data_IF_968274672800
#
_entry.id   IF_968274672800
#
_cell.length_a   1.000
_cell.length_b   1.000
_cell.length_c   1.000
_cell.angle_alpha   90.00
_cell.angle_beta   90.00
_cell.angle_gamma   90.00
#
_symmetry.space_group_name_H-M   'P 1'
#
loop_
_entity.id
_entity.type
_entity.pdbx_description
1 polymer ?
#
# COMPACT_ATOMS: atom_id res chain seq x y z
N UNK A 1 1.82 -0.10 -36.96
CA UNK A 1 0.58 -0.59 -36.45
C UNK A 1 0.18 0.09 -35.10
N UNK A 2 -1.00 1.00 -34.59
CA UNK A 2 -1.55 1.06 -33.50
C UNK A 2 -1.72 -0.26 -32.62
N UNK A 3 -1.56 0.39 -31.21
CA UNK A 3 -2.06 -0.74 -29.97
C UNK A 3 -3.42 0.10 -29.55
N UNK A 4 -4.54 -1.01 -30.00
CA UNK A 4 -6.05 -0.38 -28.78
C UNK A 4 -6.20 -0.81 -27.84
N UNK A 5 -6.17 -0.38 -26.51
CA UNK A 5 -6.63 -1.64 -25.54
C UNK A 5 -8.18 -2.01 -25.46
N UNK A 6 -7.80 -3.23 -24.76
CA UNK A 6 -8.97 -4.25 -25.13
C UNK A 6 -9.14 -4.51 -23.61
N UNK A 7 -8.12 -4.47 -22.54
CA UNK A 7 -8.75 -4.64 -21.00
C UNK A 7 -7.96 -3.86 -19.81
N UNK A 8 -8.35 -3.38 -18.99
CA UNK A 8 -7.55 -2.69 -18.37
C UNK A 8 -8.40 -3.38 -17.20
N UNK A 9 -7.83 -4.11 -16.06
CA UNK A 9 -8.08 -4.26 -15.15
C UNK A 9 -7.10 -3.76 -13.95
N UNK A 10 -7.85 -3.20 -12.68
CA UNK A 10 -7.10 -2.54 -11.36
C UNK A 10 -7.36 -3.66 -10.46
N UNK A 11 -6.56 -4.28 -9.15
CA UNK A 11 -7.20 -5.12 -8.49
C UNK A 11 -6.09 -4.33 -7.17
N UNK A 12 -7.04 -4.60 -6.44
CA UNK A 12 -6.32 -3.83 -4.49
C UNK A 12 -7.16 -4.59 -3.56
N UNK A 13 -5.93 -4.64 -2.21
CA UNK A 13 -7.10 -4.68 -1.32
C UNK A 13 -7.22 -3.45 -0.21
N UNK A 14 -8.44 -3.43 -0.16
CA UNK A 14 -9.09 -2.13 0.49
C UNK A 14 -9.31 -2.52 2.03
N UNK A 15 -8.35 -1.84 3.20
CA UNK A 15 -8.66 -1.93 4.50
C UNK A 15 -9.33 -0.88 5.55
N UNK A 16 -10.62 -0.75 5.51
CA UNK A 16 -11.55 -0.09 5.99
C UNK A 16 -11.17 -0.12 7.30
N UNK A 17 -11.46 1.53 7.85
CA UNK A 17 -10.86 2.35 9.08
C UNK A 17 -11.01 1.21 10.11
N UNK A 18 -12.16 0.55 10.11
CA UNK A 18 -12.57 -0.40 11.61
C UNK A 18 -11.89 -1.90 11.34
N UNK A 19 -11.20 -2.19 10.61
CA UNK A 19 -10.55 -3.70 9.98
C UNK A 19 -9.19 -3.80 10.89
N UNK A 20 -8.43 -4.00 11.04
CA UNK A 20 -7.21 -4.08 11.64
C UNK A 20 -5.93 -3.82 10.27
N UNK A 21 -4.94 -2.92 10.88
CA UNK A 21 -4.11 -3.18 9.31
C UNK A 21 -3.05 -3.85 10.04
N UNK A 22 -2.49 -4.30 8.62
CA UNK A 22 -0.74 -5.04 9.28
C UNK A 22 0.40 -4.19 9.05
N UNK A 23 0.13 -2.84 8.88
CA UNK A 23 1.17 -1.58 8.99
C UNK A 23 2.48 -1.67 10.53
N UNK A 24 1.25 -2.45 11.77
CA UNK A 24 2.18 -2.08 12.89
C UNK A 24 3.28 -3.34 12.98
N UNK A 25 2.47 -4.81 12.10
CA UNK A 25 3.55 -5.95 11.73
C UNK A 25 4.78 -5.61 10.82
N UNK A 26 4.11 -5.17 9.61
CA UNK A 26 5.31 -4.54 8.65
C UNK A 26 6.31 -3.84 9.27
N UNK A 27 5.82 -2.53 10.04
CA UNK A 27 6.72 -1.75 11.04
C UNK A 27 7.62 -2.45 11.73
N UNK A 28 7.04 -3.30 12.84
CA UNK A 28 8.03 -4.29 13.16
C UNK A 28 9.44 -5.18 12.62
N UNK A 29 8.55 -5.43 11.82
CA UNK A 29 9.44 -6.86 11.01
C UNK A 29 10.49 -5.89 10.23
N UNK A 30 10.04 -5.04 9.73
CA UNK A 30 11.16 -3.51 8.73
C UNK A 30 12.13 -3.16 10.01
N UNK A 31 11.82 -3.18 11.34
CA UNK A 31 12.15 -1.98 12.08
C UNK A 31 13.93 -2.09 12.64
N UNK A 32 14.82 -2.97 12.71
CA UNK A 32 15.68 -3.16 12.37
C UNK A 32 16.64 -2.28 11.05
N UNK A 33 15.95 -2.41 9.88
CA UNK A 33 16.80 -2.04 8.97
C UNK A 33 16.33 -0.75 8.83
N UNK A 34 14.70 -0.28 9.31
CA UNK A 34 15.43 1.46 9.61
C UNK A 34 15.71 2.08 10.33
N UNK A 35 16.22 1.46 11.54
CA UNK A 35 17.18 2.04 12.60
C UNK A 35 18.77 1.77 12.01
N UNK A 36 19.10 0.81 11.35
CA UNK A 36 20.58 0.51 10.52
C UNK A 36 20.84 1.60 9.77
N UNK A 37 19.37 2.14 8.91
CA UNK A 37 19.67 3.35 7.70
C UNK A 37 19.33 4.43 8.35
N UNK A 38 19.33 4.58 9.71
CA UNK A 38 19.49 5.79 10.11
C UNK A 38 18.50 6.77 9.95
N UNK A 39 16.75 6.07 9.42
CA UNK A 39 15.75 6.69 8.98
C UNK A 39 14.72 6.91 10.24
N UNK A 40 15.06 6.03 11.23
CA UNK A 40 14.76 6.65 12.61
C UNK A 40 14.71 6.12 13.90
N UNK A 41 15.03 5.89 14.96
CA UNK A 41 15.36 5.43 16.08
C UNK A 41 14.50 4.80 16.85
N UNK A 42 14.92 3.67 17.54
CA UNK A 42 13.60 3.01 18.40
C UNK A 42 13.19 4.05 19.12
N UNK A 43 13.17 4.54 19.47
CA UNK A 43 12.54 6.02 20.74
C UNK A 43 11.00 6.82 19.99
N UNK A 44 11.92 7.11 18.59
CA UNK A 44 11.28 7.28 17.71
C UNK A 44 9.56 7.13 17.36
N UNK A 45 10.23 5.60 16.91
CA UNK A 45 9.18 4.94 16.64
C UNK A 45 8.08 4.25 17.83
N UNK A 46 8.65 3.87 19.25
CA UNK A 46 8.21 3.43 19.52
C UNK A 46 7.24 2.25 19.94
N UNK A 47 8.30 1.07 19.52
CA UNK A 47 7.31 -0.53 18.96
C UNK A 47 6.05 -0.44 20.20
N UNK A 48 5.99 -0.17 20.87
CA UNK A 48 5.10 -0.49 22.39
C UNK A 48 3.46 0.23 21.94
N UNK A 49 4.31 1.37 22.23
CA UNK A 49 2.34 2.27 21.74
C UNK A 49 2.38 2.08 19.97
N UNK A 50 3.41 1.47 18.82
CA UNK A 50 3.01 1.83 17.33
C UNK A 50 1.51 1.49 16.93
N UNK A 51 1.28 0.19 17.52
CA UNK A 51 0.37 -0.43 16.52
C UNK A 51 -0.77 0.17 17.29
N UNK A 52 -1.13 0.57 18.53
CA UNK A 52 -2.10 1.31 19.20
C UNK A 52 -2.55 2.82 18.16
N UNK A 53 -1.12 3.66 18.31
CA UNK A 53 -1.27 4.68 17.54
C UNK A 53 -1.27 4.88 15.80
N UNK A 54 -1.22 4.25 15.54
CA UNK A 54 -1.96 3.41 13.78
C UNK A 54 -3.25 2.83 13.67
N UNK A 55 -3.63 2.39 14.60
CA UNK A 55 -5.21 2.13 14.76
C UNK A 55 -5.69 2.94 15.16
N UNK A 56 -5.31 3.53 15.90
CA UNK A 56 -6.13 4.80 16.22
C UNK A 56 -6.16 6.45 15.11
N UNK A 57 -5.23 6.46 14.67
CA UNK A 57 -4.61 7.31 13.18
C UNK A 57 -5.78 6.83 12.49
N UNK A 58 -5.58 5.44 12.05
CA UNK A 58 -6.71 4.54 10.73
C UNK A 58 -8.10 5.08 10.81
N UNK A 59 -8.61 5.34 12.35
CA UNK A 59 -10.06 4.73 12.70
C UNK A 59 -10.44 6.31 12.63
N UNK A 60 -9.56 7.49 12.98
CA UNK A 60 -9.52 8.66 12.86
C UNK A 60 -9.90 9.72 11.65
N UNK A 61 -8.70 8.98 10.56
CA UNK A 61 -8.43 9.23 9.70
C UNK A 61 -10.21 8.92 8.47
N UNK A 62 -10.86 8.14 8.78
CA UNK A 62 -11.72 7.24 8.15
C UNK A 62 -11.82 7.00 6.88
N UNK A 63 -10.54 6.96 6.72
CA UNK A 63 -10.31 6.52 5.20
C UNK A 63 -9.89 5.02 5.00
N UNK A 64 -9.64 4.39 3.87
CA UNK A 64 -9.44 3.38 3.61
C UNK A 64 -8.27 2.91 3.04
N UNK A 65 -7.17 2.54 3.70
CA UNK A 65 -6.04 1.90 3.26
C UNK A 65 -6.19 0.77 1.68
N UNK A 66 -5.46 1.85 0.44
CA UNK A 66 -5.49 0.97 -0.46
C UNK A 66 -4.25 -0.12 -0.61
N UNK A 67 -4.08 -1.64 -0.87
CA UNK A 67 -3.07 -2.23 -0.87
C UNK A 67 -2.96 -3.31 -1.56
N UNK A 68 -1.26 -3.69 -2.18
CA UNK A 68 -0.97 -4.87 -2.94
C UNK A 68 -1.81 -4.74 -4.52
N UNK A 69 -1.64 -3.16 -5.07
CA UNK A 69 -2.04 -2.96 -6.15
C UNK A 69 -1.79 -3.95 -7.37
N UNK A 70 -2.59 -4.07 -8.17
CA UNK A 70 -2.21 -5.41 -8.92
C UNK A 70 -2.98 -4.58 -10.56
N UNK A 71 -2.33 -4.39 -11.79
CA UNK A 71 -2.37 -4.04 -12.54
C UNK A 71 -2.45 -5.11 -13.75
N UNK A 72 -3.83 -5.21 -14.44
CA UNK A 72 -3.37 -5.90 -16.17
C UNK A 72 -3.87 -4.76 -17.53
N UNK A 73 -3.18 -5.04 -18.10
CA UNK A 73 -3.26 -4.31 -19.47
C UNK A 73 -3.33 -5.10 -20.35
N UNK A 74 -3.84 -5.42 -21.33
CA UNK A 74 -4.16 -6.09 -22.82
C UNK A 74 -4.47 -5.08 -23.92
N UNK A 75 -3.67 -5.35 -24.74
CA UNK A 75 -3.86 -4.09 -25.96
C UNK A 75 -3.62 -5.26 -27.38
N UNK A 76 -4.66 -5.00 -28.26
CA UNK A 76 -4.88 -5.65 -29.47
C UNK A 76 -3.78 -4.45 -30.90
N UNK A 77 -3.06 -5.40 -31.33
CA UNK A 77 -2.67 -4.65 -32.26
C UNK A 77 -3.45 -4.83 -33.45
N UNK A 78 -3.37 -3.16 -33.91
CA UNK A 78 -4.07 -2.85 -34.83
C UNK A 78 -3.78 -2.24 -36.73
N UNK A 79 -3.82 -2.41 -37.24
CA UNK A 79 -3.30 -1.72 -38.41
C UNK A 79 -3.97 0.05 -37.97
N UNK A 80 -2.28 0.97 -38.93
CA UNK A 80 -2.69 2.47 -38.37
C UNK A 80 -3.33 2.86 -39.68
N UNK A 81 -5.11 3.08 -39.61
CA UNK A 81 -5.53 3.69 -40.75
C UNK A 81 -5.15 4.83 -40.94
N UNK A 82 -4.86 5.26 -42.26
CA UNK A 82 -4.04 6.56 -43.12
C UNK A 82 -5.03 7.95 -43.10
#
# INVERSE_FOLDING_TARGET
>A
MGLSVEEARGEAILLHPNQPSFLPTLTQATLPRIVERGNATVEQIDPDTLAQRMEEEHRVAGGAIVWDLAFLVAARAQPVSR
#
